data_IF_020806346317
#
_entry.id   IF_020806346317
#
_cell.length_a   1.000
_cell.length_b   1.000
_cell.length_c   1.000
_cell.angle_alpha   90.00
_cell.angle_beta   90.00
_cell.angle_gamma   90.00
#
_symmetry.space_group_name_H-M   'P 1'
#
loop_
_entity.id
_entity.type
_entity.pdbx_description
1 polymer ?
#
# COMPACT_ATOMS: atom_id res chain seq x y z
N UNK A 1 16.93 9.50 8.62
CA UNK A 1 16.86 8.19 8.42
C UNK A 1 17.72 7.31 7.43
N UNK A 2 19.14 7.71 7.77
CA UNK A 2 20.40 6.37 7.67
C UNK A 2 20.24 5.55 8.73
N UNK A 3 19.63 5.68 9.86
CA UNK A 3 20.02 4.58 11.23
C UNK A 3 18.81 3.73 10.58
N UNK A 4 17.53 4.24 10.13
CA UNK A 4 16.50 3.31 9.96
C UNK A 4 16.83 2.31 8.53
N UNK A 5 17.46 3.21 7.24
CA UNK A 5 17.68 2.54 6.51
C UNK A 5 18.65 1.32 6.47
N UNK A 6 19.64 1.67 7.62
CA UNK A 6 21.01 0.51 7.91
C UNK A 6 20.06 -0.79 8.57
N UNK A 7 18.69 -0.44 9.18
CA UNK A 7 18.34 -1.54 10.10
C UNK A 7 16.91 -2.09 8.85
N UNK A 8 17.08 -3.15 8.30
CA UNK A 8 15.79 -3.55 8.02
C UNK A 8 14.41 -3.86 8.82
N UNK A 9 15.35 -4.94 9.92
CA UNK A 9 14.61 -5.07 11.13
C UNK A 9 13.63 -3.96 11.72
N UNK A 10 14.01 -2.60 11.73
CA UNK A 10 13.20 -1.43 12.36
C UNK A 10 12.45 -1.27 11.38
N UNK A 11 12.35 -1.44 9.92
CA UNK A 11 11.41 -1.34 9.24
C UNK A 11 10.58 -2.49 9.40
N UNK A 12 10.61 -3.24 9.28
CA UNK A 12 9.87 -4.63 9.31
C UNK A 12 9.03 -4.27 10.32
N UNK A 13 9.30 -4.55 12.00
CA UNK A 13 8.60 -3.75 12.83
C UNK A 13 8.24 -2.63 13.19
N UNK A 14 8.31 -1.72 12.29
CA UNK A 14 7.14 -0.44 11.87
C UNK A 14 5.85 -1.10 11.11
N UNK A 15 6.26 -1.81 9.71
CA UNK A 15 5.47 -2.37 9.11
C UNK A 15 4.74 -3.81 10.22
N UNK A 16 5.16 -4.21 11.45
CA UNK A 16 4.22 -4.97 11.99
C UNK A 16 3.30 -4.18 13.05
N UNK A 17 3.87 -3.29 13.25
CA UNK A 17 2.46 -1.93 14.02
C UNK A 17 1.38 -2.19 13.35
N UNK A 18 1.37 -1.94 12.15
CA UNK A 18 -0.02 -1.73 11.24
C UNK A 18 -0.77 -2.81 11.73
N UNK A 19 -0.85 -3.77 12.21
CA UNK A 19 -1.33 -5.50 12.22
C UNK A 19 -1.78 -4.85 13.77
N UNK A 20 -1.84 -4.05 14.32
CA UNK A 20 -1.98 -3.29 15.68
C UNK A 20 -3.45 -3.23 16.43
N UNK A 21 -4.01 -3.91 17.21
CA UNK A 21 -5.50 -3.36 17.49
C UNK A 21 -5.94 -2.01 17.61
N UNK A 22 -4.63 -1.18 18.22
CA UNK A 22 -4.83 0.41 18.57
C UNK A 22 -4.88 0.90 17.18
N UNK A 23 -5.66 1.83 16.87
CA UNK A 23 -5.83 2.65 15.86
C UNK A 23 -4.79 3.57 15.74
N UNK A 24 -5.08 4.04 16.97
CA UNK A 24 -3.54 5.17 16.88
C UNK A 24 -2.06 4.79 16.68
N UNK A 25 -1.76 3.37 16.81
CA UNK A 25 -0.48 3.00 16.70
C UNK A 25 -0.40 2.56 15.19
N UNK A 26 -1.51 2.18 14.64
CA UNK A 26 -1.64 1.58 13.27
C UNK A 26 -1.49 3.14 12.21
N UNK A 27 -2.31 3.90 12.37
CA UNK A 27 -2.09 5.42 12.31
C UNK A 27 -1.12 6.13 12.26
N UNK A 28 0.04 5.89 13.49
CA UNK A 28 1.46 6.56 13.60
C UNK A 28 2.17 5.50 12.39
N UNK A 29 2.05 4.44 12.80
CA UNK A 29 2.98 3.46 11.74
C UNK A 29 2.65 4.02 10.69
N UNK A 30 1.71 4.21 9.58
CA UNK A 30 1.40 4.43 8.57
C UNK A 30 1.76 5.79 8.21
N UNK A 31 1.74 6.38 8.90
CA UNK A 31 2.67 8.14 8.63
C UNK A 31 3.80 7.83 8.85
N UNK A 32 4.65 7.32 9.60
CA UNK A 32 5.84 6.88 9.57
C UNK A 32 6.37 6.50 8.54
N UNK A 33 5.75 5.37 7.45
CA UNK A 33 6.04 4.01 6.45
C UNK A 33 5.70 5.47 5.52
N UNK A 34 5.00 6.06 5.55
CA UNK A 34 5.27 7.17 4.51
C UNK A 34 5.89 8.12 4.44
N UNK A 35 6.45 9.00 5.51
CA UNK A 35 7.29 9.71 5.53
C UNK A 35 9.32 8.78 5.25
N UNK A 36 8.69 7.50 5.42
CA UNK A 36 9.99 6.76 5.29
C UNK A 36 10.13 6.99 3.48
N UNK A 37 8.97 6.08 2.91
CA UNK A 37 9.26 6.09 1.58
C UNK A 37 9.36 7.59 0.94
N UNK A 38 8.90 8.48 1.69
CA UNK A 38 9.07 9.59 0.47
C UNK A 38 10.37 10.31 0.71
N UNK A 39 11.17 9.66 1.68
CA UNK A 39 12.55 10.54 2.14
C UNK A 39 13.47 10.12 0.84
N UNK A 40 13.48 8.91 0.17
CA UNK A 40 14.28 8.92 -0.86
C UNK A 40 13.25 7.80 -1.68
N UNK A 41 13.52 7.23 -2.62
CA UNK A 41 12.94 6.12 -3.72
C UNK A 41 12.97 4.91 -3.82
N UNK A 42 14.67 5.05 -3.26
CA UNK A 42 14.91 3.66 -2.83
C UNK A 42 14.37 2.36 -1.19
N UNK A 43 13.92 3.77 -0.84
CA UNK A 43 13.38 3.28 0.67
C UNK A 43 11.73 2.73 0.22
N UNK A 44 11.11 2.70 -1.03
CA UNK A 44 10.31 1.85 -1.41
C UNK A 44 10.64 0.14 -1.20
N UNK A 45 11.88 0.11 -2.11
CA UNK A 45 12.40 -1.44 -2.22
C UNK A 45 12.41 -1.82 -0.92
N UNK A 46 13.27 -1.25 0.17
CA UNK A 46 13.69 -1.69 1.48
C UNK A 46 12.14 -1.76 2.17
N UNK A 47 10.80 -1.21 2.20
CA UNK A 47 9.64 -1.28 2.89
C UNK A 47 9.28 -2.59 1.75
N UNK A 48 9.37 -2.82 0.36
CA UNK A 48 8.63 -4.18 0.22
C UNK A 48 9.65 -4.94 0.54
N UNK A 49 11.07 -5.21 0.42
CA UNK A 49 11.55 -6.83 1.29
C UNK A 49 10.47 -6.71 2.60
N UNK A 50 11.17 -5.32 3.43
CA UNK A 50 10.00 -5.81 5.03
C UNK A 50 8.96 -6.11 5.00
N UNK A 51 8.05 -5.63 3.86
CA UNK A 51 6.33 -6.13 3.78
C UNK A 51 6.59 -7.80 4.06
N UNK A 52 7.54 -8.34 2.78
CA UNK A 52 7.26 -9.56 1.91
C UNK A 52 8.15 -10.67 3.22
N UNK A 53 9.11 -9.47 4.08
CA UNK A 53 9.76 -10.46 5.42
C UNK A 53 8.64 -11.14 5.88
N UNK A 54 7.99 -9.46 6.80
CA UNK A 54 7.27 -9.78 7.97
C UNK A 54 5.71 -10.44 7.37
N UNK A 55 5.11 -10.74 6.49
CA UNK A 55 3.81 -11.57 5.78
C UNK A 55 4.14 -12.62 5.58
N UNK A 56 5.67 -13.07 4.82
CA UNK A 56 5.95 -14.56 4.55
C UNK A 56 6.18 -15.48 5.84
N UNK A 57 6.79 -14.86 6.94
CA UNK A 57 7.11 -15.15 8.23
C UNK A 57 6.00 -15.38 9.01
N UNK A 58 4.96 -14.89 8.74
CA UNK A 58 3.57 -15.49 8.83
C UNK A 58 2.63 -16.17 8.18
N UNK A 59 3.15 -17.01 6.86
CA UNK A 59 2.36 -17.66 6.09
C UNK A 59 1.20 -16.61 5.41
N UNK A 60 1.05 -15.30 5.30
CA UNK A 60 0.44 -14.82 4.56
C UNK A 60 1.04 -13.82 3.31
N UNK A 61 0.56 -13.81 2.23
CA UNK A 61 0.87 -12.61 1.22
C UNK A 61 1.41 -11.56 1.49
N UNK A 62 2.19 -10.91 0.77
CA UNK A 62 2.82 -9.56 0.88
C UNK A 62 1.41 -8.59 0.94
N UNK A 63 1.89 -7.62 1.74
CA UNK A 63 0.62 -6.59 2.23
C UNK A 63 -0.44 -6.83 2.84
N UNK A 64 -0.36 -8.01 3.32
CA UNK A 64 -1.63 -8.71 3.82
C UNK A 64 -2.05 -7.42 5.19
N UNK A 65 -1.19 -6.86 5.89
CA UNK A 65 -1.50 -5.50 7.13
C UNK A 65 -2.11 -4.80 6.71
N UNK A 66 -1.68 -4.32 5.21
CA UNK A 66 -2.33 -3.25 4.83
C UNK A 66 -3.86 -3.51 4.07
N UNK A 67 -3.86 -4.56 3.40
CA UNK A 67 -5.07 -5.01 2.44
C UNK A 67 -5.97 -5.41 3.65
N UNK A 68 -5.86 -5.77 4.95
CA UNK A 68 -6.66 -5.89 5.98
C UNK A 68 -7.46 -4.24 6.36
N UNK A 69 -6.82 -3.39 6.49
CA UNK A 69 -7.41 -2.10 6.60
C UNK A 69 -8.37 -1.65 5.70
N UNK A 70 -7.46 -2.06 4.49
CA UNK A 70 -8.72 -1.33 3.34
C UNK A 70 -10.18 -2.74 3.00
N UNK A 71 -10.23 -3.66 4.09
CA UNK A 71 -11.22 -4.59 4.11
C UNK A 71 -12.01 -4.56 4.98
N UNK A 72 -11.58 -3.74 5.95
CA UNK A 72 -12.12 -3.23 7.30
C UNK A 72 -13.60 -2.02 6.97
N UNK A 73 -14.50 -2.40 6.11
CA UNK A 73 -15.08 -1.15 5.50
C UNK A 73 -16.04 -0.36 6.12
N UNK A 74 -16.34 -0.59 7.35
CA UNK A 74 -17.24 -0.25 8.04
C UNK A 74 -16.55 0.15 10.04
N UNK A 75 -15.48 -0.26 9.84
CA UNK A 75 -14.17 0.25 11.25
C UNK A 75 -13.50 1.13 10.90
N UNK A 76 -12.55 0.60 9.59
CA UNK A 76 -11.51 1.76 9.40
C UNK A 76 -11.69 3.50 9.29
N UNK A 77 -10.61 4.48 9.17
CA UNK A 77 -10.95 5.70 9.49
C UNK A 77 -10.68 5.95 8.15
N UNK A 78 -10.89 6.68 7.02
CA UNK A 78 -10.91 7.08 6.09
C UNK A 78 -9.55 7.82 5.96
N UNK A 79 -9.20 8.37 6.77
CA UNK A 79 -7.77 8.74 6.93
C UNK A 79 -6.92 7.46 6.79
N UNK A 80 -6.86 6.46 7.82
CA UNK A 80 -6.18 5.47 7.46
C UNK A 80 -6.49 4.59 6.36
N UNK A 81 -7.58 4.87 5.54
CA UNK A 81 -7.73 3.92 4.06
C UNK A 81 -6.71 5.14 3.15
N UNK A 82 -6.78 6.29 2.88
CA UNK A 82 -6.25 6.93 2.73
C UNK A 82 -4.68 6.38 2.53
N UNK A 83 -3.93 6.62 3.87
CA UNK A 83 -2.70 6.52 4.06
C UNK A 83 -2.31 5.24 3.91
N UNK A 84 -3.42 4.07 3.73
CA UNK A 84 -2.85 2.69 3.08
C UNK A 84 -2.74 2.81 1.86
N UNK A 85 -4.10 3.63 0.91
CA UNK A 85 -3.42 3.25 -0.33
C UNK A 85 -2.05 4.10 -1.52
N UNK A 86 -2.13 5.47 -0.26
CA UNK A 86 -1.03 6.05 -0.58
C UNK A 86 0.13 5.20 -0.48
N UNK A 87 0.62 4.12 0.54
CA UNK A 87 1.71 3.83 1.13
C UNK A 87 1.64 2.56 -0.64
N UNK A 88 0.58 1.91 -0.83
CA UNK A 88 0.84 1.09 -1.91
C UNK A 88 0.97 1.68 -2.65
N UNK A 89 0.53 2.74 -3.25
CA UNK A 89 0.67 3.16 -4.67
C UNK A 89 2.47 4.06 -4.60
N UNK A 90 2.75 4.80 -3.74
CA UNK A 90 4.09 5.27 -3.55
C UNK A 90 5.37 4.33 -3.78
N UNK A 91 4.85 2.73 -2.86
CA UNK A 91 5.92 1.78 -3.35
C UNK A 91 5.76 1.37 -4.55
N UNK A 92 4.92 0.57 -5.28
CA UNK A 92 4.67 0.44 -6.50
C UNK A 92 5.02 1.41 -7.86
N UNK A 93 4.90 2.47 -7.13
CA UNK A 93 5.37 3.37 -8.58
C UNK A 93 7.15 3.52 -8.61
N UNK A 94 7.34 2.98 -7.76
CA UNK A 94 9.05 2.99 -7.24
C UNK A 94 9.87 1.51 -7.39
N UNK A 95 8.90 0.85 -8.10
CA UNK A 95 8.96 -0.51 -8.52
C UNK A 95 10.33 -0.60 -9.92
N UNK A 96 11.41 -0.32 -10.16
CA UNK A 96 12.17 -0.20 -11.38
C UNK A 96 11.55 -1.42 -12.50
N UNK A 97 11.55 -2.46 -11.62
CA UNK A 97 11.64 -4.00 -12.10
C UNK A 97 10.00 -4.28 -12.55
N UNK A 98 9.77 -4.47 -14.01
CA UNK A 98 8.29 -4.86 -14.13
C UNK A 98 7.99 -6.18 -13.49
N UNK A 99 8.54 -7.17 -13.68
CA UNK A 99 7.96 -8.56 -13.73
C UNK A 99 7.62 -8.34 -11.68
N UNK A 100 8.96 -7.45 -10.76
CA UNK A 100 8.74 -7.45 -9.58
C UNK A 100 7.17 -6.42 -9.30
N UNK A 101 6.92 -5.32 -10.22
CA UNK A 101 5.95 -4.75 -9.72
C UNK A 101 4.75 -5.73 -10.07
N UNK A 102 4.47 -6.39 -11.19
CA UNK A 102 3.59 -7.43 -11.50
C UNK A 102 3.09 -8.06 -10.23
N UNK A 103 4.63 -9.23 -9.97
CA UNK A 103 4.46 -10.10 -8.53
C UNK A 103 3.30 -9.47 -7.28
N UNK A 104 3.64 -7.64 -6.96
CA UNK A 104 3.44 -7.14 -5.60
C UNK A 104 1.79 -6.92 -6.34
N UNK A 105 1.24 -6.29 -7.37
CA UNK A 105 0.05 -5.93 -8.04
C UNK A 105 -0.83 -7.65 -7.95
N UNK A 106 -0.28 -8.76 -8.40
CA UNK A 106 -1.27 -10.00 -8.15
C UNK A 106 -1.22 -10.29 -6.84
N UNK A 107 0.14 -10.13 -6.23
CA UNK A 107 -0.19 -10.32 -4.14
C UNK A 107 -1.38 -9.26 -3.81
N UNK A 108 -1.74 -8.13 -4.11
CA UNK A 108 -2.95 -7.56 -4.00
C UNK A 108 -3.99 -7.82 -4.27
N UNK A 109 -4.42 -8.43 -5.92
CA UNK A 109 -5.66 -8.51 -6.35
C UNK A 109 -6.05 -9.85 -5.82
N UNK A 110 -4.89 -11.01 -5.34
CA UNK A 110 -5.47 -11.92 -4.83
C UNK A 110 -5.80 -12.12 -2.98
N UNK A 111 -5.79 -10.55 -2.89
CA UNK A 111 -6.50 -10.06 -1.64
C UNK A 111 -7.60 -9.41 -1.68
N UNK A 112 -8.50 -9.28 -3.03
CA UNK A 112 -9.51 -8.32 -3.53
C UNK A 112 -8.94 -7.20 -3.71
N UNK A 113 -7.99 -6.63 -4.02
CA UNK A 113 -7.51 -5.90 -4.27
C UNK A 113 -8.71 -4.72 -5.53
N UNK A 114 -9.23 -5.51 -6.63
CA UNK A 114 -9.99 -5.37 -7.50
C UNK A 114 -11.69 -4.74 -7.24
N UNK A 115 -12.08 -5.61 -5.91
CA UNK A 115 -13.20 -5.85 -5.45
C UNK A 115 -13.49 -4.43 -4.56
N UNK A 116 -12.56 -4.40 -3.72
CA UNK A 116 -12.34 -3.26 -2.90
C UNK A 116 -12.54 -1.92 -3.35
N UNK A 117 -11.91 -1.94 -4.54
CA UNK A 117 -11.60 -0.86 -5.57
C UNK A 117 -12.98 -0.07 -5.84
N UNK A 118 -13.68 -0.98 -6.34
CA UNK A 118 -14.94 -1.08 -7.30
C UNK A 118 -15.95 -0.94 -6.12
N UNK A 119 -16.13 -1.38 -4.96
CA UNK A 119 -16.82 -1.20 -3.84
C UNK A 119 -16.87 0.54 -3.26
N UNK A 120 -16.01 0.88 -3.15
CA UNK A 120 -15.48 2.04 -2.64
C UNK A 120 -15.56 3.23 -3.87
N UNK A 121 -15.36 2.88 -4.95
CA UNK A 121 -15.19 3.82 -6.15
C UNK A 121 -17.24 4.00 -6.11
N UNK A 122 -18.29 2.91 -5.92
CA UNK A 122 -19.88 2.75 -6.05
C UNK A 122 -20.18 3.22 -4.85
N UNK A 123 -19.59 3.26 -3.66
CA UNK A 123 -20.10 3.91 -2.57
C UNK A 123 -20.45 5.10 -2.30
N UNK A 124 -21.54 5.78 -2.05
CA UNK A 124 -22.09 6.92 -2.43
C UNK A 124 -21.12 7.72 -0.47
N UNK A 125 -21.03 9.17 -1.09
CA UNK A 125 -20.26 9.49 0.11
C UNK A 125 -18.61 9.08 0.57
N UNK A 126 -18.10 8.08 0.09
CA UNK A 126 -16.61 7.89 -0.10
C UNK A 126 -15.93 9.22 -0.35
N UNK A 127 -15.28 9.34 0.35
CA UNK A 127 -14.13 10.25 0.35
C UNK A 127 -13.46 10.77 -1.24
N UNK A 128 -13.01 12.14 -0.99
CA UNK A 128 -12.85 12.64 -2.39
C UNK A 128 -11.20 12.23 -2.30
N UNK A 129 -10.30 12.04 -1.48
CA UNK A 129 -8.75 11.89 -1.59
C UNK A 129 -8.81 10.14 -1.60
N UNK A 130 -9.48 9.67 -0.96
CA UNK A 130 -9.47 8.08 -0.59
C UNK A 130 -9.93 7.85 -2.49
N UNK A 131 -10.94 7.69 -3.13
CA UNK A 131 -11.21 8.16 -4.71
C UNK A 131 -10.25 8.23 -5.25
N UNK A 132 -9.71 9.44 -5.02
CA UNK A 132 -8.24 9.73 -6.25
C UNK A 132 -7.13 8.82 -6.02
N UNK A 133 -7.09 8.24 -4.71
CA UNK A 133 -5.60 6.65 -4.79
C UNK A 133 -5.77 6.17 -5.29
N UNK A 134 -6.97 5.77 -4.78
CA UNK A 134 -7.64 4.51 -5.93
C UNK A 134 -7.65 4.54 -7.20
N UNK A 135 -7.88 5.73 -7.87
CA UNK A 135 -7.38 5.95 -9.43
C UNK A 135 -6.53 6.26 -9.76
N UNK A 136 -5.60 6.52 -8.90
CA UNK A 136 -4.10 6.54 -9.39
C UNK A 136 -3.27 5.19 -9.32
N UNK A 137 -4.01 3.93 -8.52
CA UNK A 137 -3.57 2.82 -8.88
C UNK A 137 -4.09 2.07 -9.84
N UNK A 138 -5.33 2.61 -9.84
CA UNK A 138 -5.77 1.80 -11.50
C UNK A 138 -5.11 2.56 -12.97
N UNK A 139 -5.01 3.67 -12.73
CA UNK A 139 -4.08 4.49 -14.21
C UNK A 139 -2.91 4.04 -13.97
N UNK A 140 -2.10 3.82 -13.13
CA UNK A 140 -0.53 3.14 -13.39
C UNK A 140 -0.74 1.94 -13.33
N UNK A 141 -1.55 0.93 -13.19
CA UNK A 141 -1.73 -0.43 -13.66
C UNK A 141 -2.11 -0.48 -15.42
N UNK A 142 -2.85 0.56 -15.30
CA UNK A 142 -3.34 0.40 -17.05
C UNK A 142 -1.94 1.32 -17.80
N UNK A 143 -1.12 1.78 -17.61
CA UNK A 143 -0.31 2.75 -18.05
C UNK A 143 1.17 1.01 -18.08
N UNK A 144 1.09 0.40 -17.11
CA UNK A 144 2.07 -0.83 -17.13
C UNK A 144 1.19 -1.72 -17.76
N UNK A 145 0.73 -1.89 -17.95
CA UNK A 145 -0.38 -2.75 -19.09
C UNK A 145 -0.24 -2.56 -20.73
N UNK A 146 0.42 -1.25 -20.61
CA UNK A 146 0.27 -0.88 -22.15
C UNK A 146 -0.74 -0.27 -22.90
N UNK A 147 -1.50 0.16 -22.04
CA UNK A 147 -3.08 1.21 -22.50
C UNK A 147 -2.64 2.50 -22.21
N UNK A 148 -1.71 3.56 -23.09
CA UNK A 148 -1.62 4.35 -23.55
C UNK A 148 -2.69 5.39 -23.30
N UNK A 149 -4.01 5.02 -23.95
CA UNK A 149 -5.48 5.65 -24.01
C UNK A 149 -6.09 6.51 -22.37
N UNK A 150 -5.77 5.72 -21.14
CA UNK A 150 -6.52 5.83 -19.59
C UNK A 150 -5.71 7.09 -19.49
N UNK A 151 -4.57 7.73 -19.51
CA UNK A 151 -4.13 8.97 -19.12
C UNK A 151 -4.13 10.31 -19.43
N UNK A 152 -5.70 10.16 -20.40
CA UNK A 152 -6.23 11.44 -20.64
C UNK A 152 -7.86 11.54 -21.25
N UNK A 153 -8.29 10.78 -20.07
CA UNK A 153 -9.64 11.43 -19.86
C UNK A 153 -10.52 11.69 -18.99
#
# INVERSE_FOLDING_TARGET
MHGVMAHNRCVQWLYSLVASKFRHVVKTALKLLLVFVEYTDENSLLLIDAITAVDSSNSRQPWHNVMRILQDFDASDTELLIYATSLINKCLNNIPDRNVYYDHVDALQDQDMDDIIQLYMAKQGTDLDLLRQLQIFEAVLLYEDGDETAALK
#
